data_IF_320064642949
#
_entry.id   IF_320064642949
#
_cell.length_a   1.000
_cell.length_b   1.000
_cell.length_c   1.000
_cell.angle_alpha   90.00
_cell.angle_beta   90.00
_cell.angle_gamma   90.00
#
_symmetry.space_group_name_H-M   'P 1'
#
loop_
_entity.id
_entity.type
_entity.pdbx_description
1 polymer ?
#
# COMPACT_ATOMS: atom_id res chain seq x y z
N UNK A 1 7.87 -6.61 3.15
CA UNK A 1 8.88 -6.17 2.04
C UNK A 1 8.60 -5.19 1.04
N UNK A 2 9.71 -4.23 0.53
CA UNK A 2 10.06 -2.96 0.41
C UNK A 2 11.16 -3.01 -0.53
N UNK A 3 11.47 -2.04 -1.79
CA UNK A 3 12.85 -1.83 -2.52
C UNK A 3 13.89 -1.07 -1.39
N UNK A 4 15.18 -1.76 -1.88
CA UNK A 4 16.46 -0.86 -1.19
C UNK A 4 16.67 0.74 -0.83
N UNK A 5 15.25 1.36 -1.27
CA UNK A 5 16.02 2.77 -0.80
C UNK A 5 16.25 2.84 0.62
N UNK A 6 17.32 4.15 0.57
CA UNK A 6 17.79 4.48 1.04
C UNK A 6 16.59 4.50 2.53
N UNK A 7 15.59 4.82 2.66
CA UNK A 7 14.57 5.33 3.98
C UNK A 7 14.74 3.74 4.68
N UNK A 8 14.83 2.40 3.69
CA UNK A 8 14.51 1.27 4.06
C UNK A 8 15.65 0.27 4.22
N UNK A 9 17.05 0.58 3.91
CA UNK A 9 17.89 0.20 4.18
C UNK A 9 19.17 1.05 4.92
N UNK A 10 18.28 2.46 5.81
CA UNK A 10 19.38 2.82 6.73
C UNK A 10 19.06 2.04 8.37
N UNK A 11 20.09 2.25 8.57
CA UNK A 11 20.31 1.80 10.61
C UNK A 11 19.38 1.78 11.07
N UNK A 12 18.62 2.99 11.25
CA UNK A 12 17.11 3.76 11.97
C UNK A 12 16.40 2.81 11.74
N UNK A 13 15.97 2.37 10.41
CA UNK A 13 15.08 1.42 10.34
C UNK A 13 15.48 -0.51 10.38
N UNK A 14 16.25 -0.55 10.42
CA UNK A 14 16.64 -1.80 10.91
C UNK A 14 16.68 -1.84 12.30
N UNK A 15 17.29 -0.93 12.96
CA UNK A 15 16.92 -0.88 14.89
C UNK A 15 15.77 -1.00 15.00
N UNK A 16 14.55 -0.23 13.93
CA UNK A 16 13.15 -0.13 14.27
C UNK A 16 12.60 -1.43 14.01
N UNK A 17 12.97 -2.02 13.09
CA UNK A 17 12.42 -3.43 12.62
C UNK A 17 12.76 -4.30 13.47
N UNK A 18 14.35 -4.42 14.24
CA UNK A 18 14.75 -5.71 15.36
C UNK A 18 13.72 -5.05 16.41
N UNK A 19 13.75 -3.86 17.04
CA UNK A 19 12.98 -3.80 18.28
C UNK A 19 11.37 -4.04 18.12
N UNK A 20 10.79 -3.81 17.32
CA UNK A 20 9.70 -4.20 16.88
C UNK A 20 9.54 -6.04 16.35
N UNK A 21 10.84 -6.50 16.44
CA UNK A 21 10.78 -8.09 15.66
C UNK A 21 9.95 -8.11 14.44
N UNK A 22 9.98 -7.48 13.47
CA UNK A 22 9.48 -7.18 12.14
C UNK A 22 10.69 -8.10 11.16
N UNK A 23 10.30 -8.90 10.54
CA UNK A 23 11.14 -9.41 9.67
C UNK A 23 11.12 -8.55 8.11
N UNK A 24 12.14 -7.81 7.76
CA UNK A 24 12.59 -6.49 6.72
C UNK A 24 12.73 -7.89 5.78
N UNK A 25 12.17 -7.35 4.56
CA UNK A 25 12.78 -8.36 3.22
C UNK A 25 12.57 -7.20 2.74
N UNK A 26 13.88 -6.65 1.61
CA UNK A 26 13.95 -6.09 0.57
C UNK A 26 14.44 -7.11 -0.74
N UNK A 27 13.50 -6.50 -1.88
CA UNK A 27 13.17 -6.54 -3.19
C UNK A 27 15.02 -6.33 -3.93
N UNK A 28 15.08 -7.28 -4.55
CA UNK A 28 16.38 -7.34 -5.40
C UNK A 28 16.14 -6.32 -6.45
N UNK A 29 17.18 -5.58 -6.55
CA UNK A 29 17.50 -4.13 -7.65
C UNK A 29 17.08 -4.93 -9.15
N UNK A 30 16.79 -6.13 -8.97
CA UNK A 30 17.28 -6.60 -10.71
C UNK A 30 15.75 -7.62 -11.26
N UNK A 31 14.59 -7.35 -9.96
CA UNK A 31 13.61 -8.45 -10.27
C UNK A 31 12.44 -7.51 -9.59
N UNK A 32 11.92 -6.04 -10.28
CA UNK A 32 10.50 -5.03 -10.51
C UNK A 32 9.39 -5.85 -9.89
N UNK A 33 9.09 -6.69 -10.83
CA UNK A 33 7.69 -7.89 -11.21
C UNK A 33 7.61 -8.17 -9.22
N UNK A 34 8.61 -8.55 -8.69
CA UNK A 34 7.63 -8.92 -7.25
C UNK A 34 7.10 -7.78 -6.66
N UNK A 35 7.58 -6.65 -6.92
CA UNK A 35 6.31 -5.95 -6.57
C UNK A 35 5.09 -5.78 -6.76
N UNK A 36 4.53 -7.09 -7.00
CA UNK A 36 3.15 -6.60 -7.09
C UNK A 36 2.52 -5.62 -6.86
N UNK A 37 2.72 -5.19 -6.05
CA UNK A 37 1.89 -3.62 -5.66
C UNK A 37 1.95 -2.55 -6.39
N UNK A 38 2.99 -2.91 -7.53
CA UNK A 38 2.40 -1.65 -8.48
C UNK A 38 1.45 -1.38 -8.63
N UNK A 39 0.28 -2.55 -8.54
CA UNK A 39 -1.27 -1.76 -9.16
C UNK A 39 -2.23 -1.37 -7.92
N UNK A 40 -1.61 -1.79 -7.05
CA UNK A 40 -2.15 -0.27 -5.51
C UNK A 40 -1.68 1.18 -5.87
N UNK A 41 -0.50 1.32 -6.08
CA UNK A 41 -0.38 2.34 -6.66
C UNK A 41 -0.97 3.24 -7.66
N UNK A 42 -0.96 2.32 -8.96
CA UNK A 42 -2.12 2.52 -9.89
C UNK A 42 -3.28 3.22 -9.51
N UNK A 43 -4.04 2.21 -8.23
CA UNK A 43 -5.52 2.38 -8.20
C UNK A 43 -5.51 3.30 -7.00
N UNK A 44 -4.07 3.88 -6.38
CA UNK A 44 -4.17 4.86 -5.42
C UNK A 44 -4.41 6.39 -6.45
N UNK A 45 -3.33 6.00 -7.02
CA UNK A 45 -3.22 7.60 -7.98
C UNK A 45 -5.02 8.02 -8.33
N UNK A 46 -5.74 6.89 -8.95
CA UNK A 46 -6.85 6.99 -9.80
C UNK A 46 -7.97 7.29 -8.78
N UNK A 47 -7.83 6.85 -7.61
CA UNK A 47 -8.81 7.24 -6.22
C UNK A 47 -8.35 8.60 -5.97
N UNK A 48 -7.32 9.69 -6.05
CA UNK A 48 -6.71 10.82 -5.58
C UNK A 48 -7.41 11.39 -7.08
N UNK A 49 -6.83 11.33 -8.46
CA UNK A 49 -7.27 11.75 -8.98
C UNK A 49 -8.36 12.44 -9.15
N UNK A 50 -9.72 11.16 -9.22
CA UNK A 50 -11.21 11.16 -9.09
C UNK A 50 -11.40 12.18 -8.20
N UNK A 51 -10.93 12.18 -6.85
CA UNK A 51 -11.49 12.95 -5.75
C UNK A 51 -11.60 14.40 -6.21
N UNK A 52 -9.56 14.86 -6.44
CA UNK A 52 -9.80 16.50 -7.30
C UNK A 52 -10.28 16.69 -8.09
N UNK A 53 -10.74 15.58 -9.47
CA UNK A 53 -11.26 16.00 -10.41
C UNK A 53 -12.66 16.44 -9.81
N UNK A 54 -13.39 15.96 -8.82
CA UNK A 54 -14.80 16.19 -8.29
C UNK A 54 -14.40 16.98 -7.36
N UNK A 55 -13.57 17.86 -7.03
CA UNK A 55 -13.46 18.69 -5.88
C UNK A 55 -13.79 18.09 -4.78
N UNK A 56 -13.09 17.07 -4.47
CA UNK A 56 -13.77 15.98 -3.25
C UNK A 56 -12.50 16.29 -2.01
N UNK A 57 -12.77 15.44 -0.82
CA UNK A 57 -11.33 15.02 -0.51
C UNK A 57 -10.96 13.52 -0.55
N UNK A 58 -9.74 13.87 -0.76
CA UNK A 58 -9.48 12.17 -1.40
C UNK A 58 -9.44 11.27 -0.44
N UNK A 59 -8.64 11.78 1.13
CA UNK A 59 -9.18 10.82 2.87
C UNK A 59 -10.43 10.26 2.61
N UNK A 60 -11.24 11.02 1.99
CA UNK A 60 -12.89 9.90 2.12
C UNK A 60 -12.73 9.36 0.91
N UNK A 61 -12.58 9.61 -0.31
CA UNK A 61 -12.31 8.65 -1.15
C UNK A 61 -11.66 7.69 -0.82
N UNK A 62 -10.82 7.24 -0.37
CA UNK A 62 -9.35 6.40 0.45
C UNK A 62 -10.67 5.71 1.35
N UNK A 63 -11.16 6.27 1.96
CA UNK A 63 -12.21 5.35 3.66
C UNK A 63 -13.16 4.49 2.78
N UNK A 64 -13.91 5.12 1.58
CA UNK A 64 -14.96 4.95 0.61
C UNK A 64 -13.93 3.29 0.10
N UNK A 65 -13.23 3.39 -0.49
CA UNK A 65 -12.30 1.99 -1.54
C UNK A 65 -12.37 0.84 -0.12
N UNK A 66 -12.19 1.21 0.86
CA UNK A 66 -11.48 0.28 1.66
C UNK A 66 -12.81 -0.12 2.36
N UNK A 67 -14.17 0.60 2.21
CA UNK A 67 -15.37 0.00 2.77
C UNK A 67 -16.25 -0.61 2.25
N UNK A 68 -15.97 -0.31 0.36
CA UNK A 68 -16.64 -0.83 -0.48
C UNK A 68 -16.81 -1.94 -1.10
N UNK A 69 -17.10 -2.88 -1.29
CA UNK A 69 -16.92 -4.26 -2.40
C UNK A 69 -15.95 -3.96 -3.43
N UNK A 70 -14.88 -4.62 -3.62
CA UNK A 70 -14.06 -4.46 -5.09
C UNK A 70 -13.93 -5.21 -5.95
N UNK A 71 -14.00 -5.45 -7.07
CA UNK A 71 -14.72 -6.39 -8.37
C UNK A 71 -14.29 -7.07 -7.96
N UNK A 72 -15.15 -8.57 -8.38
CA UNK A 72 -14.68 -9.82 -8.43
C UNK A 72 -15.15 -10.45 -6.85
N UNK A 73 -15.43 -9.52 -5.82
CA UNK A 73 -15.84 -9.84 -4.60
C UNK A 73 -16.91 -9.63 -3.53
N UNK A 74 -17.65 -10.39 -2.77
CA UNK A 74 -18.72 -9.79 -1.90
C UNK A 74 -18.41 -8.56 -0.85
N UNK A 75 -16.90 -8.85 -0.26
CA UNK A 75 -16.66 -8.20 0.58
C UNK A 75 -15.40 -7.11 1.00
N UNK A 76 -15.58 -5.91 1.23
CA UNK A 76 -14.80 -5.36 1.15
C UNK A 76 -13.38 -5.21 1.94
N UNK A 77 -12.56 -4.30 1.21
CA UNK A 77 -10.58 -4.53 1.38
C UNK A 77 -10.77 -4.63 3.31
N UNK A 78 -11.91 -3.63 4.00
CA UNK A 78 -11.28 -3.69 5.76
C UNK A 78 -11.75 -5.36 6.07
N UNK A 79 -12.98 -5.73 5.16
CA UNK A 79 -13.84 -6.92 5.84
C UNK A 79 -12.40 -8.36 6.03
N UNK A 80 -11.77 -8.38 4.53
CA UNK A 80 -10.92 -9.07 4.18
C UNK A 80 -9.63 -9.15 5.25
N UNK A 81 -9.35 -8.16 5.89
CA UNK A 81 -8.06 -7.74 6.82
C UNK A 81 -8.20 -7.93 8.66
N UNK A 82 -9.86 -7.62 8.84
CA UNK A 82 -10.83 -7.80 9.85
C UNK A 82 -11.09 -9.13 10.60
N UNK A 83 -11.50 -9.61 9.33
CA UNK A 83 -11.97 -11.33 9.30
C UNK A 83 -11.00 -12.32 9.11
#
# INVERSE_FOLDING_TARGET
MSDNGPNFTSREFKLFTDSYNIEHMTSSPTYVQSNGKENNVKTAKKITQKALDAHADPYLAFLDFRNTPTGGYKTSPAQRILN
#
